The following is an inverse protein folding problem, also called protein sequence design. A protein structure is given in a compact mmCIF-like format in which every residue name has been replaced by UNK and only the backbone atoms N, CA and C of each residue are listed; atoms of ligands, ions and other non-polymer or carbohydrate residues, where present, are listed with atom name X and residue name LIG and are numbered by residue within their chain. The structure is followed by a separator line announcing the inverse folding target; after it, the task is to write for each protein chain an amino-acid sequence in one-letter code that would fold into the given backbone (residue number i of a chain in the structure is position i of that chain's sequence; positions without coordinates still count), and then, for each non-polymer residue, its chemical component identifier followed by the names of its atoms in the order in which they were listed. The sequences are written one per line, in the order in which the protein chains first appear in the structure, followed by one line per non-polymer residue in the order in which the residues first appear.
data_IF_099721897982
#
_entry.id   IF_099721897982
#
_cell.length_a   1.000
_cell.length_b   1.000
_cell.length_c   1.000
_cell.angle_alpha   90.00
_cell.angle_beta   90.00
_cell.angle_gamma   90.00
#
_symmetry.space_group_name_H-M   'P 1'
#
loop_
_entity.id
_entity.type
_entity.pdbx_description
1 polymer ?
#
# COMPACT_ATOMS: atom_id res chain seq x y z
N UNK A 1 -3.94 5.97 17.44
CA UNK A 1 -4.34 4.58 18.10
C UNK A 1 -3.04 3.79 17.27
N UNK A 2 -2.69 2.59 18.27
CA UNK A 2 -1.54 1.81 18.27
C UNK A 2 -2.25 0.87 16.56
N UNK A 3 -1.49 1.59 15.44
CA UNK A 3 -2.18 0.71 14.06
C UNK A 3 -0.83 -0.88 14.52
N UNK A 4 -1.83 -1.88 14.24
CA UNK A 4 -1.18 -3.23 14.52
C UNK A 4 -0.56 -3.59 12.91
N UNK A 5 0.42 -3.54 12.44
CA UNK A 5 0.90 -4.16 11.64
C UNK A 5 1.55 -5.33 11.47
N UNK A 6 1.41 -6.31 10.47
CA UNK A 6 1.04 -6.11 9.15
C UNK A 6 -0.36 -5.86 9.08
N UNK A 7 -0.76 -5.00 8.00
CA UNK A 7 -2.64 -4.75 7.58
C UNK A 7 -2.50 -5.36 6.40
N UNK A 8 -2.90 -6.07 6.14
CA UNK A 8 -3.46 -7.20 4.79
C UNK A 8 -4.73 -6.87 4.45
N UNK A 9 -4.83 -6.66 2.79
CA UNK A 9 -6.77 -6.44 2.28
C UNK A 9 -5.81 -6.99 0.31
N UNK A 10 -7.33 -7.46 0.20
CA UNK A 10 -7.66 -7.94 -1.15
C UNK A 10 -7.61 -6.84 -1.83
N UNK A 11 -7.32 -6.00 -2.84
CA UNK A 11 -7.44 -5.61 -4.46
C UNK A 11 -8.98 -6.26 -5.02
N UNK A 12 -9.96 -5.14 -5.38
CA UNK A 12 -10.66 -5.44 -6.64
C UNK A 12 -10.37 -6.37 -7.63
N UNK A 13 -9.31 -6.36 -8.05
CA UNK A 13 -8.66 -7.46 -9.35
C UNK A 13 -7.94 -8.65 -8.57
N UNK A 14 -8.05 -8.70 -7.34
CA UNK A 14 -8.12 -10.34 -6.67
C UNK A 14 -6.84 -10.25 -6.10
N UNK A 15 -5.80 -9.17 -6.37
CA UNK A 15 -4.45 -8.91 -5.70
C UNK A 15 -4.48 -9.17 -4.50
N UNK A 16 -3.60 -9.87 -4.06
CA UNK A 16 -3.68 -9.23 -2.39
C UNK A 16 -2.25 -8.28 -1.82
N UNK A 17 -2.85 -7.73 -0.70
CA UNK A 17 -1.53 -6.57 -1.00
C UNK A 17 -1.41 -6.86 0.93
N UNK A 18 -0.08 -6.91 1.23
CA UNK A 18 0.28 -7.06 2.60
C UNK A 18 1.29 -6.09 3.01
N UNK A 19 0.81 -4.84 3.91
CA UNK A 19 1.62 -3.32 4.43
C UNK A 19 2.59 -4.03 5.74
N UNK A 20 3.73 -3.39 5.68
CA UNK A 20 4.31 -3.35 6.54
C UNK A 20 4.78 -2.46 7.10
N UNK A 21 5.00 -1.64 8.37
CA UNK A 21 5.26 -0.15 8.45
C UNK A 21 7.04 -0.73 8.61
N UNK A 22 7.79 -0.42 8.35
CA UNK A 22 9.36 -0.44 8.39
C UNK A 22 10.04 0.57 9.14
N UNK A 23 9.17 1.90 9.03
CA UNK A 23 9.66 3.23 9.57
C UNK A 23 9.04 4.39 9.86
N UNK A 24 9.30 5.39 10.90
CA UNK A 24 7.80 6.70 10.94
C UNK A 24 7.02 7.03 10.00
N UNK A 25 7.12 6.76 8.82
CA UNK A 25 6.65 7.08 7.97
C UNK A 25 7.12 6.33 6.42
N UNK A 26 7.25 4.97 6.44
CA UNK A 26 7.58 4.17 5.89
C UNK A 26 7.09 2.93 5.37
N UNK A 27 6.33 2.70 4.34
CA UNK A 27 5.20 1.39 4.38
C UNK A 27 5.86 0.33 3.58
N UNK A 28 6.45 -1.08 3.45
CA UNK A 28 6.44 -1.72 2.76
C UNK A 28 5.20 -2.60 1.80
N UNK A 29 4.75 -2.60 1.05
CA UNK A 29 3.69 -3.06 0.24
C UNK A 29 4.11 -4.29 -0.75
N UNK A 30 3.46 -5.02 0.02
CA UNK A 30 3.65 -6.86 -1.13
C UNK A 30 2.83 -6.69 -1.54
N UNK A 31 2.52 -7.20 -2.77
CA UNK A 31 1.20 -7.18 -3.47
C UNK A 31 1.38 -8.68 -4.34
N UNK A 32 0.73 -9.64 -4.06
CA UNK A 32 0.52 -11.19 -4.84
C UNK A 32 -0.65 -11.25 -5.20
N UNK A 33 -0.49 -11.16 -6.83
CA UNK A 33 -1.60 -10.83 -7.68
C UNK A 33 -1.54 -12.54 -7.79
N UNK A 34 -3.47 -13.10 -8.26
CA UNK A 34 -3.60 -14.12 -8.15
C UNK A 34 -2.94 -15.11 -9.01
N UNK A 35 -2.48 -14.49 -10.52
CA UNK A 35 -1.74 -14.75 -11.00
C UNK A 35 -0.56 -13.80 -11.12
N UNK A 36 0.78 -14.59 -11.22
CA UNK A 36 2.17 -13.79 -11.68
C UNK A 36 2.53 -13.79 -10.14
N UNK A 37 4.09 -13.32 -10.85
CA UNK A 37 5.37 -12.62 -9.59
C UNK A 37 4.70 -11.90 -8.68
N UNK A 38 4.71 -11.53 -7.57
CA UNK A 38 4.55 -10.67 -6.74
C UNK A 38 5.48 -9.63 -6.68
N UNK A 39 4.73 -8.63 -6.50
CA UNK A 39 5.76 -7.26 -6.57
C UNK A 39 6.00 -6.78 -4.62
N UNK A 40 6.96 -6.02 -4.85
CA UNK A 40 7.16 -5.80 -3.68
C UNK A 40 7.53 -4.18 -3.68
N UNK A 41 7.16 -2.90 -3.38
CA UNK A 41 7.47 -1.74 -3.40
C UNK A 41 7.60 -0.69 -1.99
N UNK A 42 7.91 -0.01 -1.87
CA UNK A 42 8.15 1.29 -0.47
C UNK A 42 7.22 2.65 -0.49
N UNK A 43 6.87 2.74 -0.06
CA UNK A 43 5.60 3.64 0.18
C UNK A 43 6.23 4.75 1.10
N UNK A 44 6.40 5.89 1.11
CA UNK A 44 6.67 7.21 1.88
C UNK A 44 5.96 7.96 2.26
N UNK A 45 5.27 8.30 3.21
CA UNK A 45 4.08 9.24 3.58
C UNK A 45 4.58 10.47 3.33
N UNK A 46 6.06 11.07 3.56
CA UNK A 46 6.67 12.33 3.64
C UNK A 46 6.49 12.86 2.23
N UNK A 47 6.27 11.99 1.20
CA UNK A 47 6.23 12.50 -0.15
C UNK A 47 4.34 12.86 0.03
N UNK A 48 4.92 14.51 -1.35
CA UNK A 48 3.41 14.79 -1.86
C UNK A 48 2.67 13.63 -2.77
N UNK A 49 1.45 13.43 -2.61
CA UNK A 49 0.81 12.39 -3.00
C UNK A 49 0.57 12.29 -4.45
N UNK A 50 1.24 13.71 -4.99
CA UNK A 50 1.21 13.68 -6.47
C UNK A 50 2.66 13.62 -7.04
N UNK A 51 4.06 12.85 -5.92
CA UNK A 51 4.95 12.46 -6.15
C UNK A 51 5.28 11.08 -6.64
N UNK A 52 4.18 10.32 -5.88
CA UNK A 52 4.02 8.78 -5.75
C UNK A 52 3.27 7.99 -7.26
N UNK A 53 2.91 9.43 -7.80
CA UNK A 53 2.19 8.41 -8.93
C UNK A 53 2.32 8.52 -10.51
N UNK A 54 3.77 9.25 -10.16
CA UNK A 54 4.79 9.23 -11.61
C UNK A 54 5.70 8.00 -11.21
N UNK A 55 6.02 7.58 -10.29
CA UNK A 55 6.60 6.14 -9.93
C UNK A 55 6.39 4.65 -10.11
N UNK A 56 4.89 4.97 -9.80
CA UNK A 56 3.92 3.31 -9.56
C UNK A 56 3.37 3.14 -10.43
N UNK A 57 3.15 1.65 -10.77
CA UNK A 57 2.03 0.96 -11.50
C UNK A 57 0.83 1.53 -11.13
N UNK A 58 -0.13 1.53 -12.33
CA UNK A 58 -1.90 1.68 -11.62
C UNK A 58 -2.02 0.68 -10.27
N UNK A 59 -1.81 -0.54 -10.14
CA UNK A 59 -1.89 -1.42 -9.28
C UNK A 59 -1.60 -1.19 -7.94
N UNK A 60 -0.22 -0.61 -8.13
CA UNK A 60 0.56 0.00 -6.79
C UNK A 60 -0.16 1.26 -6.32
N UNK A 61 -0.46 2.29 -7.41
CA UNK A 61 -1.24 3.18 -7.03
C UNK A 61 -2.77 3.00 -6.25
N UNK A 62 -3.69 1.63 -6.90
CA UNK A 62 -4.82 1.15 -6.13
C UNK A 62 -4.37 0.89 -4.74
N UNK A 63 -3.02 0.01 -4.65
CA UNK A 63 -3.07 -0.22 -3.00
C UNK A 63 -2.59 0.91 -2.06
N UNK A 64 -1.82 1.81 -2.89
CA UNK A 64 -1.51 2.62 -1.86
C UNK A 64 -3.21 3.57 -1.54
N UNK A 65 -3.87 3.61 -2.18
CA UNK A 65 -5.54 4.34 -2.57
C UNK A 65 -6.05 3.58 -1.08
N UNK A 66 -6.07 2.82 -1.43
CA UNK A 66 -6.95 1.68 -0.51
C UNK A 66 -6.67 1.10 1.13
N UNK A 67 -5.04 1.52 0.73
CA UNK A 67 -4.57 1.85 2.08
C UNK A 67 -4.91 2.89 2.99
N UNK A 68 -4.95 3.77 2.36
CA UNK A 68 -5.26 5.54 2.57
C UNK A 68 -6.83 5.44 2.74
N UNK A 69 -7.82 5.01 1.95
CA UNK A 69 -8.94 4.87 2.64
C UNK A 69 -9.30 3.91 3.35
N UNK A 70 -8.40 2.88 3.96
CA UNK A 70 -8.27 2.34 5.62
C UNK A 70 -7.86 3.18 6.78
N UNK A 71 -7.26 3.85 6.29
CA UNK A 71 -6.55 4.86 7.09
C UNK A 71 -7.08 5.86 7.60
N UNK A 72 -7.94 6.49 6.60
CA UNK A 72 -8.47 7.45 6.25
C UNK A 72 -9.94 7.84 7.10
N UNK A 73 -10.38 6.45 7.28
CA UNK A 73 -11.62 6.41 8.38
C UNK A 73 -11.45 6.04 9.41
N UNK A 74 -10.41 6.83 10.02
CA UNK A 74 -10.20 7.03 11.41
C UNK A 74 -9.73 8.34 11.70
N UNK A 75 -10.65 9.60 11.65
CA UNK A 75 -11.37 10.89 11.70
C UNK A 75 -12.68 10.90 12.03
#
# INVERSE_FOLDING_TARGET
MVKHYPIAFTLESGTHVIVHNTGPETYEFTLEPAHGPSRQFTYRDDRSKTEVDDELDFEQLDAVRTFWLKNEDVV
#
